data_IF_281087834963
#
_entry.id   IF_281087834963
#
_cell.length_a   1.000
_cell.length_b   1.000
_cell.length_c   1.000
_cell.angle_alpha   90.00
_cell.angle_beta   90.00
_cell.angle_gamma   90.00
#
_symmetry.space_group_name_H-M   'P 1'
#
loop_
_entity.id
_entity.type
_entity.pdbx_description
1 polymer ?
#
# COMPACT_ATOMS: atom_id res chain seq x y z
N UNK A 1 -10.75 6.84 -0.31
CA UNK A 1 -9.84 7.50 0.91
C UNK A 1 -9.76 6.71 2.12
N UNK A 2 -8.88 6.78 2.99
CA UNK A 2 -8.27 5.80 3.80
C UNK A 2 -8.99 6.43 5.33
N UNK A 3 -8.90 7.51 5.31
CA UNK A 3 -8.93 8.69 6.53
C UNK A 3 -9.75 8.13 7.80
N UNK A 4 -10.88 7.83 7.12
CA UNK A 4 -11.64 7.09 8.13
C UNK A 4 -11.84 5.84 8.45
N UNK A 5 -10.76 4.78 8.29
CA UNK A 5 -10.64 3.77 8.69
C UNK A 5 -9.80 3.49 10.03
N UNK A 6 -10.63 2.41 10.86
CA UNK A 6 -9.77 2.38 12.06
C UNK A 6 -8.76 1.56 11.67
N UNK A 7 -7.85 1.94 12.43
CA UNK A 7 -6.06 1.01 12.16
C UNK A 7 -5.35 1.19 13.76
N UNK A 8 -4.87 0.57 14.37
CA UNK A 8 -3.61 0.69 15.13
C UNK A 8 -2.23 1.52 14.91
N UNK A 9 -1.79 2.69 15.36
CA UNK A 9 -0.79 2.79 14.73
C UNK A 9 0.24 3.20 16.18
N UNK A 10 0.05 2.38 17.20
CA UNK A 10 1.02 2.69 18.22
C UNK A 10 2.33 2.18 18.15
N UNK A 11 2.63 1.64 17.28
CA UNK A 11 3.94 1.21 16.89
C UNK A 11 4.61 2.45 16.14
N UNK A 12 4.06 3.11 15.60
CA UNK A 12 4.60 4.18 14.59
C UNK A 12 5.27 5.42 15.23
N UNK A 13 6.16 6.23 14.55
CA UNK A 13 6.98 7.19 15.05
C UNK A 13 5.58 8.60 14.66
N UNK A 14 4.94 7.99 13.28
CA UNK A 14 4.01 8.85 12.84
C UNK A 14 3.06 9.44 13.33
N UNK A 15 2.24 9.98 14.09
CA UNK A 15 1.24 10.14 14.51
C UNK A 15 -0.26 10.32 13.52
N UNK A 16 -1.74 10.11 13.69
CA UNK A 16 -2.21 11.01 12.97
C UNK A 16 -2.49 12.33 13.22
N UNK A 17 -2.32 13.01 13.74
CA UNK A 17 -2.03 14.32 14.09
C UNK A 17 -0.58 15.05 12.82
N UNK A 18 0.37 14.30 13.11
CA UNK A 18 1.37 14.91 12.67
C UNK A 18 1.09 14.24 10.58
N UNK A 19 0.93 13.53 10.80
CA UNK A 19 0.23 12.74 9.27
C UNK A 19 -0.89 13.67 8.34
N UNK A 20 -2.09 14.21 9.34
CA UNK A 20 -2.84 15.54 9.14
C UNK A 20 -2.03 16.01 8.75
N UNK A 21 -1.16 17.10 9.68
CA UNK A 21 -0.63 18.44 9.42
C UNK A 21 -0.03 18.10 8.05
N UNK A 22 1.16 17.21 7.86
CA UNK A 22 2.05 17.25 6.53
C UNK A 22 1.20 16.34 5.14
N UNK A 23 -0.32 16.26 5.35
CA UNK A 23 -1.01 15.99 3.92
C UNK A 23 -2.02 17.12 3.62
N UNK A 24 -2.41 17.69 4.43
CA UNK A 24 -2.97 19.20 4.56
C UNK A 24 -1.45 20.48 4.22
N UNK A 25 -0.51 20.06 4.52
CA UNK A 25 0.48 21.24 3.92
C UNK A 25 0.81 20.47 2.10
N UNK A 26 0.90 19.16 2.16
CA UNK A 26 1.64 18.88 0.46
C UNK A 26 -0.17 19.10 -0.41
N UNK A 27 -1.28 19.03 0.30
CA UNK A 27 -1.81 18.72 -0.62
C UNK A 27 -2.65 20.59 -0.88
N UNK A 28 -2.28 21.59 -0.20
CA UNK A 28 -1.89 23.19 -0.07
C UNK A 28 -3.60 23.71 -0.28
N UNK A 29 -4.66 22.49 -0.16
CA UNK A 29 -6.07 22.82 -0.70
C UNK A 29 -6.24 22.28 -1.83
N UNK A 30 -5.65 21.52 -2.55
CA UNK A 30 -5.84 21.19 -4.03
C UNK A 30 -6.37 19.97 -3.42
N UNK A 31 -7.60 19.43 -4.55
CA UNK A 31 -8.14 18.28 -4.65
C UNK A 31 -6.76 16.96 -4.68
N UNK A 32 -7.63 15.79 -4.28
CA UNK A 32 -6.50 14.46 -3.82
C UNK A 32 -6.79 13.84 -5.37
N UNK A 33 -5.91 13.77 -6.25
CA UNK A 33 -5.90 13.06 -7.51
C UNK A 33 -4.72 11.55 -7.40
N UNK A 34 -4.63 11.14 -9.04
CA UNK A 34 -3.74 9.51 -8.91
C UNK A 34 -2.05 10.29 -8.63
N UNK A 35 -1.81 11.24 -8.76
CA UNK A 35 -0.47 11.98 -8.46
C UNK A 35 0.04 12.26 -6.96
N UNK A 36 -0.74 12.57 -5.96
CA UNK A 36 -0.80 12.99 -4.92
C UNK A 36 -1.93 11.87 -4.16
N UNK A 37 -2.28 11.00 -4.68
CA UNK A 37 -3.41 9.89 -3.73
C UNK A 37 -2.91 8.15 -4.60
N UNK A 38 -2.02 7.48 -4.62
CA UNK A 38 -2.13 6.46 -5.58
C UNK A 38 -3.70 5.43 -4.93
N UNK A 39 -4.13 5.81 -3.59
CA UNK A 39 -5.43 5.07 -3.28
C UNK A 39 -6.89 5.80 -4.06
N UNK A 40 -6.59 6.41 -5.12
CA UNK A 40 -7.52 7.24 -6.14
C UNK A 40 -7.12 6.38 -7.50
N UNK A 41 -6.13 5.76 -7.64
CA UNK A 41 -5.49 5.62 -9.40
C UNK A 41 -6.05 4.42 -8.88
N UNK A 42 -6.89 4.27 -10.28
CA UNK A 42 -7.14 3.19 -11.15
C UNK A 42 -6.02 1.93 -11.54
N UNK A 43 -6.59 0.48 -11.90
CA UNK A 43 -5.14 -0.39 -11.60
C UNK A 43 -4.72 -0.19 -12.94
N UNK A 44 -5.49 -0.02 -13.95
CA UNK A 44 -4.92 0.28 -14.94
C UNK A 44 -3.76 1.60 -15.18
N UNK A 45 -3.93 2.48 -13.74
CA UNK A 45 -2.83 3.23 -14.03
C UNK A 45 -1.70 2.89 -13.50
N UNK A 46 -1.48 1.77 -12.46
CA UNK A 46 -0.46 1.21 -11.64
C UNK A 46 0.21 0.22 -12.72
N UNK A 47 -0.50 -0.49 -14.17
CA UNK A 47 -0.23 -1.59 -14.55
C UNK A 47 0.68 -0.96 -15.61
N UNK A 48 1.31 0.50 -15.71
CA UNK A 48 2.19 1.22 -17.14
C UNK A 48 3.98 0.85 -16.21
N UNK A 49 3.49 0.40 -14.72
CA UNK A 49 4.95 -0.05 -14.20
C UNK A 49 5.90 -0.53 -14.76
N UNK A 50 7.06 -0.29 -15.73
CA UNK A 50 8.13 -1.29 -15.95
C UNK A 50 8.65 -2.29 -15.19
N UNK A 51 7.80 -2.99 -14.34
CA UNK A 51 8.77 -3.48 -13.08
C UNK A 51 8.05 -5.31 -13.36
N UNK A 52 9.49 -6.16 -13.20
CA UNK A 52 8.78 -7.80 -13.35
C UNK A 52 8.30 -8.22 -11.74
N UNK A 53 9.07 -7.62 -10.83
CA UNK A 53 8.54 -8.38 -9.67
C UNK A 53 8.48 -6.72 -8.65
N UNK A 54 7.44 -6.98 -7.55
CA UNK A 54 7.25 -5.97 -6.36
C UNK A 54 7.25 -6.86 -5.73
N UNK A 55 8.15 -6.23 -4.41
CA UNK A 55 7.63 -6.35 -2.91
C UNK A 55 7.22 -4.91 -2.02
N UNK A 56 5.65 -5.58 -1.82
CA UNK A 56 5.41 -3.81 -1.01
C UNK A 56 5.18 -4.72 0.68
N UNK A 57 6.02 -4.05 1.23
CA UNK A 57 5.63 -4.26 2.88
C UNK A 57 5.06 -2.95 3.97
N UNK A 58 4.62 -3.33 4.95
CA UNK A 58 3.95 -2.71 5.74
C UNK A 58 4.29 -3.24 6.89
N UNK A 59 4.65 -2.00 8.19
CA UNK A 59 4.22 -2.44 9.89
C UNK A 59 2.89 -2.69 9.52
N UNK A 60 3.10 -3.23 10.75
CA UNK A 60 1.43 -3.70 11.52
C UNK A 60 0.82 -3.14 12.28
N UNK A 61 1.57 -1.75 12.85
CA UNK A 61 1.15 -1.02 13.73
C UNK A 61 1.96 0.55 13.25
N UNK A 62 1.60 0.96 11.92
CA UNK A 62 1.25 1.96 11.54
C UNK A 62 0.68 2.64 11.33
N UNK A 63 0.52 4.25 10.53
CA UNK A 63 -0.70 4.90 9.75
C UNK A 63 -1.02 4.47 8.91
N UNK A 64 0.02 4.44 7.92
CA UNK A 64 -0.31 3.99 6.67
C UNK A 64 -1.06 2.40 6.30
N UNK A 65 -1.11 1.41 7.24
CA UNK A 65 -1.43 0.48 6.60
C UNK A 65 -2.53 0.06 5.50
N UNK A 66 -3.69 1.07 6.26
CA UNK A 66 -5.15 0.59 5.59
C UNK A 66 -4.53 0.92 3.72
N UNK A 67 -3.93 2.01 3.79
CA UNK A 67 -3.74 2.52 2.29
C UNK A 67 -2.73 1.49 1.31
N UNK A 68 -1.66 1.06 2.18
CA UNK A 68 -0.87 0.01 1.54
C UNK A 68 -1.36 -1.70 1.20
N UNK A 69 -2.27 -1.57 1.81
CA UNK A 69 -2.97 -3.12 1.72
C UNK A 69 -4.47 -2.39 0.33
N UNK A 70 -4.75 -1.49 0.03
CA UNK A 70 -5.75 -1.24 -0.90
C UNK A 70 -4.63 -1.47 -2.12
N UNK A 71 -3.04 -0.68 -1.99
CA UNK A 71 -2.50 -0.30 -3.11
C UNK A 71 -1.87 -1.72 -3.51
N UNK A 72 -1.54 -2.76 -2.20
CA UNK A 72 -1.08 -3.98 -2.41
C UNK A 72 -2.65 -4.42 -3.55
N UNK A 73 -3.67 -5.08 -3.26
CA UNK A 73 -4.55 -5.25 -3.86
C UNK A 73 -4.86 -4.78 -5.08
N UNK A 74 -4.68 -3.77 -5.13
CA UNK A 74 -4.84 -3.02 -6.66
C UNK A 74 -3.75 -3.29 -7.34
N UNK A 75 -2.58 -3.89 -7.22
CA UNK A 75 -1.32 -4.41 -7.72
C UNK A 75 -1.62 -6.10 -8.12
N UNK A 76 -2.04 -6.37 -7.53
CA UNK A 76 -2.83 -8.03 -7.16
C UNK A 76 -3.22 -8.41 -8.49
N UNK A 77 -2.94 -9.75 -8.89
CA UNK A 77 -4.37 -10.14 -10.16
C UNK A 77 -5.49 -10.62 -9.35
N UNK A 78 -6.53 -10.26 -9.78
CA UNK A 78 -7.66 -11.42 -9.37
C UNK A 78 -8.27 -11.45 -8.39
N UNK A 79 -7.98 -10.34 -7.48
CA UNK A 79 -8.43 -9.67 -6.21
C UNK A 79 -9.35 -8.43 -6.35
N UNK A 80 -10.93 -8.64 -5.69
CA UNK A 80 -11.77 -7.93 -6.08
C UNK A 80 -12.20 -6.78 -5.46
N UNK A 81 -11.14 -5.59 -5.97
CA UNK A 81 -11.17 -4.02 -5.47
C UNK A 81 -12.83 -3.65 -5.22
N UNK A 82 -12.85 -2.17 -4.40
CA UNK A 82 -14.30 -1.90 -4.20
C UNK A 82 -15.03 -1.32 -5.36
N UNK A 83 -14.16 -1.02 -6.34
CA UNK A 83 -14.35 -0.49 -8.06
C UNK A 83 -15.93 -1.54 -8.17
N UNK A 84 -14.80 -2.80 -7.88
CA UNK A 84 -16.05 -4.04 -8.20
C UNK A 84 -16.65 -4.38 -7.57
N UNK A 85 -17.22 -3.71 -6.43
CA UNK A 85 -18.31 -4.49 -5.29
C UNK A 85 -19.79 -3.62 -5.79
N UNK A 86 -19.71 -2.90 -6.51
CA UNK A 86 -20.93 -1.98 -6.67
C UNK A 86 -21.54 -2.59 -8.30
N UNK A 87 -20.96 -3.34 -8.93
CA UNK A 87 -21.36 -3.41 -10.10
C UNK A 87 -21.40 -4.82 -10.22
N UNK A 88 -21.30 -5.51 -9.68
CA UNK A 88 -21.12 -7.05 -9.55
C UNK A 88 -22.78 -7.28 -9.19
N UNK A 89 -23.31 -6.78 -8.77
CA UNK A 89 -25.28 -7.59 -8.97
C UNK A 89 -25.78 -7.32 -9.74
N UNK A 90 -25.20 -5.86 -11.35
CA UNK A 90 -26.31 -5.75 -12.02
C UNK A 90 -26.04 -5.66 -13.55
N UNK A 91 -24.34 -6.40 -13.74
CA UNK A 91 -23.91 -6.52 -15.13
C UNK A 91 -23.27 -7.66 -15.20
N UNK A 92 -23.84 -8.82 -15.03
CA UNK A 92 -23.33 -10.11 -15.38
C UNK A 92 -23.75 -11.04 -16.79
N UNK A 93 -24.25 -9.84 -17.77
CA UNK A 93 -24.26 -9.98 -19.39
C UNK A 93 -24.18 -8.85 -20.09
N UNK A 94 -22.94 -8.82 -20.92
CA UNK A 94 -22.77 -8.43 -22.05
C UNK A 94 -22.11 -6.51 -22.37
N UNK A 95 -21.11 -6.59 -21.23
CA UNK A 95 -20.18 -5.85 -21.19
C UNK A 95 -18.88 -6.36 -21.83
N UNK A 96 -17.60 -5.49 -22.89
CA UNK A 96 -16.47 -6.08 -23.30
C UNK A 96 -15.81 -5.42 -22.08
N UNK A 97 -14.93 -6.69 -21.84
CA UNK A 97 -13.67 -6.79 -20.57
C UNK A 97 -13.11 -5.63 -20.52
N UNK A 98 -12.51 -4.53 -19.89
CA UNK A 98 -12.07 -3.71 -19.76
C UNK A 98 -10.85 -4.51 -19.30
N UNK A 99 -9.61 -4.53 -20.35
CA UNK A 99 -7.95 -4.63 -20.31
C UNK A 99 -7.30 -4.38 -18.75
N UNK A 100 -7.36 -5.27 -17.55
CA UNK A 100 -6.70 -4.36 -16.57
C UNK A 100 -5.70 -5.64 -16.32
N UNK A 101 -4.21 -4.73 -16.65
CA UNK A 101 -3.47 -5.87 -16.08
C UNK A 101 -3.00 -5.60 -15.17
N UNK A 102 -3.21 -6.19 -13.68
CA UNK A 102 -2.64 -6.82 -12.61
C UNK A 102 -1.32 -7.13 -13.40
N UNK A 103 0.09 -6.80 -11.78
CA UNK A 103 1.44 -7.36 -11.96
C UNK A 103 1.26 -8.30 -12.04
N UNK A 104 2.33 -9.48 -12.83
CA UNK A 104 2.20 -10.60 -12.61
C UNK A 104 2.94 -11.39 -11.15
N UNK A 105 3.61 -10.46 -10.20
CA UNK A 105 4.64 -11.09 -9.80
C UNK A 105 4.91 -9.84 -8.12
N UNK A 106 3.68 -9.39 -7.85
CA UNK A 106 3.62 -8.49 -6.58
C UNK A 106 3.01 -9.55 -5.43
N UNK A 107 4.19 -9.33 -4.50
CA UNK A 107 4.40 -10.00 -2.93
C UNK A 107 4.03 -8.94 -1.95
N UNK A 108 3.02 -9.08 -1.24
CA UNK A 108 2.75 -8.37 0.11
C UNK A 108 3.15 -8.81 1.37
N UNK A 109 4.06 -8.04 2.08
CA UNK A 109 3.92 -8.44 3.85
C UNK A 109 4.21 -7.52 4.72
N UNK A 110 3.38 -7.48 5.63
CA UNK A 110 2.89 -6.84 6.99
C UNK A 110 3.96 -7.37 7.81
N UNK A 111 5.03 -6.55 8.67
CA UNK A 111 5.54 -7.14 10.07
C UNK A 111 4.71 -7.05 11.47
N UNK A 112 4.55 -8.23 11.19
CA UNK A 112 3.47 -7.95 12.58
C UNK A 112 4.11 -6.87 13.81
N UNK A 113 3.28 -6.19 14.40
CA UNK A 113 3.97 -5.33 15.48
C UNK A 113 5.11 -4.05 15.20
N UNK A 114 5.15 -3.85 13.96
CA UNK A 114 6.69 -3.24 13.38
C UNK A 114 5.51 -1.86 12.96
N UNK A 115 6.45 -0.57 12.94
CA UNK A 115 5.97 0.79 12.46
C UNK A 115 6.27 1.01 11.10
N UNK A 116 6.61 2.25 10.92
CA UNK A 116 6.38 2.66 8.97
C UNK A 116 7.72 2.94 9.17
N UNK A 117 8.23 1.94 8.05
CA UNK A 117 9.64 1.72 7.51
C UNK A 117 10.79 1.38 8.57
N UNK A 118 10.11 0.32 9.68
CA UNK A 118 10.74 -0.16 10.81
C UNK A 118 12.56 -0.71 10.75
N UNK A 119 12.64 -1.27 9.54
CA UNK A 119 14.02 -1.66 8.99
C UNK A 119 14.97 -0.27 9.56
N UNK A 120 14.50 0.79 9.36
CA UNK A 120 15.21 1.77 9.05
C UNK A 120 15.22 2.55 10.34
N UNK A 121 14.16 3.08 10.67
CA UNK A 121 13.80 3.71 12.18
C UNK A 121 14.26 3.08 13.42
N UNK A 122 14.27 1.67 13.23
CA UNK A 122 14.58 1.00 14.58
C UNK A 122 15.86 1.48 14.84
N UNK A 123 16.72 0.98 14.07
CA UNK A 123 18.42 1.55 14.02
C UNK A 123 18.62 2.91 14.20
N UNK A 124 17.83 4.03 13.71
CA UNK A 124 17.94 5.50 14.02
C UNK A 124 17.64 5.71 15.77
N UNK A 125 16.85 4.98 16.17
CA UNK A 125 16.06 5.10 17.79
C UNK A 125 17.53 3.88 18.64
N UNK A 126 18.17 3.69 18.03
CA UNK A 126 19.22 2.55 18.57
C UNK A 126 18.69 1.28 18.59
N UNK A 127 17.51 0.48 18.25
CA UNK A 127 17.15 -0.66 18.05
C UNK A 127 17.62 -1.37 17.19
N UNK A 128 18.49 -2.42 17.29
CA UNK A 128 19.87 -3.70 16.53
C UNK A 128 18.84 -4.57 15.90
N UNK A 129 17.60 -4.88 16.59
CA UNK A 129 16.71 -5.94 16.40
C UNK A 129 16.66 -6.40 15.10
N UNK A 130 16.70 -7.05 14.49
CA UNK A 130 16.30 -7.63 13.03
C UNK A 130 14.59 -7.70 12.75
N UNK A 131 14.43 -6.10 12.54
CA UNK A 131 12.67 -6.49 11.78
C UNK A 131 11.73 -7.72 10.93
N UNK A 132 11.19 -8.09 10.82
CA UNK A 132 10.15 -8.80 9.96
C UNK A 132 10.66 -8.69 8.51
N UNK A 133 10.13 -7.30 8.44
CA UNK A 133 10.21 -6.84 6.81
C UNK A 133 11.79 -6.19 7.05
N UNK A 134 12.54 -6.34 7.50
CA UNK A 134 13.89 -6.20 7.36
C UNK A 134 14.54 -7.76 6.50
N UNK A 135 13.92 -9.12 7.61
CA UNK A 135 14.24 -10.07 6.96
C UNK A 135 13.68 -10.72 5.52
N UNK A 136 12.53 -10.10 5.16
CA UNK A 136 11.50 -10.21 4.17
C UNK A 136 12.58 -9.48 2.70
N UNK A 137 12.36 -8.06 2.90
CA UNK A 137 13.49 -7.69 2.46
C UNK A 137 14.55 -8.01 1.71
N UNK A 138 15.50 -8.70 3.02
CA UNK A 138 16.63 -9.78 2.20
C UNK A 138 16.61 -11.15 1.84
N UNK A 139 15.69 -11.50 1.84
CA UNK A 139 15.22 -12.40 1.37
C UNK A 139 14.59 -12.52 0.09
N UNK A 140 13.99 -11.60 -0.32
CA UNK A 140 13.61 -11.06 -1.81
C UNK A 140 14.92 -10.87 -2.30
N UNK A 141 15.29 -10.10 -1.89
CA UNK A 141 16.99 -9.48 -2.61
C UNK A 141 17.59 -10.71 -3.32
N UNK A 142 17.80 -11.90 -2.18
CA UNK A 142 18.64 -13.09 -2.56
C UNK A 142 17.82 -13.58 -3.42
N UNK A 143 16.82 -13.20 -3.73
CA UNK A 143 15.94 -14.33 -4.60
C UNK A 143 15.64 -13.25 -6.03
N UNK A 144 16.22 -11.97 -5.81
CA UNK A 144 16.22 -11.14 -7.58
C UNK A 144 17.62 -10.99 -8.15
N UNK A 145 18.30 -11.08 -7.81
CA UNK A 145 19.52 -10.82 -7.65
C UNK A 145 20.53 -12.16 -8.29
#
# INVERSE_FOLDING_TARGET
>A
DHSARTFYAGGDLVTPEVDGLWSRALLAGAPKDYFNSASLAPRSWLAAFPVTRLLVCAGGSEIMLPAIEDFAEKLQVGKPTMENSCTALVLARSAPRPTQAALPNVEFFVGPREGHVAPVYNLYVGDRTETQQGKRVKAWLREVV
#
